data_IF_369693852608
#
_entry.id   IF_369693852608
#
_cell.length_a   1.000
_cell.length_b   1.000
_cell.length_c   1.000
_cell.angle_alpha   90.00
_cell.angle_beta   90.00
_cell.angle_gamma   90.00
#
_symmetry.space_group_name_H-M   'P 1'
#
loop_
_entity.id
_entity.type
_entity.pdbx_description
1 polymer ?
#
# COMPACT_ATOMS: atom_id res chain seq x y z
N UNK A 1 14.97 -3.74 0.52
CA UNK A 1 13.93 -3.65 -0.08
C UNK A 1 12.31 -4.18 0.35
N UNK A 2 11.30 -4.08 0.19
CA UNK A 2 10.28 -4.55 0.46
C UNK A 2 8.97 -5.44 -0.38
N UNK A 3 8.31 -6.03 0.02
CA UNK A 3 7.35 -6.84 -0.46
C UNK A 3 6.30 -6.18 -0.45
N UNK A 4 5.08 -5.65 -1.52
CA UNK A 4 4.16 -5.15 -1.48
C UNK A 4 3.05 -6.31 -1.57
N UNK A 5 2.18 -6.76 -0.54
CA UNK A 5 1.27 -7.65 -0.66
C UNK A 5 0.03 -7.40 -0.85
N UNK A 6 -0.79 -8.29 -0.83
CA UNK A 6 -2.36 -7.99 -0.61
C UNK A 6 -2.56 -8.86 0.55
N UNK A 7 -2.08 -7.84 1.70
CA UNK A 7 -2.40 -7.82 3.22
C UNK A 7 -3.31 -6.66 3.90
N UNK A 8 -4.26 -7.43 4.93
CA UNK A 8 -4.54 -6.53 5.77
C UNK A 8 -3.80 -6.25 7.41
N UNK A 9 -3.23 -5.07 7.35
CA UNK A 9 -1.83 -4.97 8.42
C UNK A 9 -2.50 -5.06 9.84
N UNK A 10 -3.97 -4.33 9.75
CA UNK A 10 -4.35 -3.79 10.96
C UNK A 10 -5.76 -5.36 11.02
N UNK A 11 -6.02 -6.38 10.58
CA UNK A 11 -6.71 -7.60 10.16
C UNK A 11 -5.51 -8.38 10.65
N UNK A 12 -4.24 -8.37 10.97
CA UNK A 12 -3.49 -9.48 11.01
C UNK A 12 -2.76 -9.53 10.74
N UNK A 13 -2.64 -9.09 9.53
CA UNK A 13 -1.99 -9.41 8.49
C UNK A 13 -2.74 -10.45 7.26
N UNK A 14 -4.07 -10.26 7.30
CA UNK A 14 -4.72 -11.18 7.06
C UNK A 14 -4.83 -11.30 5.23
N UNK A 15 -4.72 -12.16 4.59
CA UNK A 15 -4.80 -11.99 3.16
C UNK A 15 -5.91 -11.51 2.38
N UNK A 16 -6.00 -10.71 1.39
CA UNK A 16 -6.96 -9.62 1.06
C UNK A 16 -7.25 -10.35 -0.98
N UNK A 17 -7.75 -11.41 -0.55
CA UNK A 17 -7.59 -12.12 -2.16
C UNK A 17 -9.00 -11.23 -2.69
N UNK A 18 -8.29 -11.01 -4.19
CA UNK A 18 -9.69 -9.90 -4.94
C UNK A 18 -9.13 -9.58 -6.20
N UNK A 19 -10.12 -8.56 -7.03
CA UNK A 19 -9.46 -7.92 -8.29
C UNK A 19 -8.91 -7.17 -7.97
N UNK A 20 -7.74 -6.40 -8.88
CA UNK A 20 -7.04 -5.68 -8.54
C UNK A 20 -7.78 -4.60 -9.87
N UNK A 21 -8.16 -3.53 -9.33
CA UNK A 21 -9.33 -2.72 -10.40
C UNK A 21 -8.47 -1.68 -10.89
N UNK A 22 -7.40 -0.94 -10.55
CA UNK A 22 -6.23 -0.49 -10.72
C UNK A 22 -5.05 -0.90 -10.76
N UNK A 23 -4.10 -0.48 -10.98
CA UNK A 23 -2.63 -0.71 -10.43
C UNK A 23 -1.42 0.10 -11.73
N UNK A 24 -0.78 1.04 -10.65
CA UNK A 24 -0.20 2.26 -11.22
C UNK A 24 1.21 2.01 -9.99
N UNK A 25 2.23 1.33 -10.96
CA UNK A 25 3.36 1.62 -9.98
C UNK A 25 3.80 2.70 -10.01
N UNK A 26 4.76 3.01 -8.98
CA UNK A 26 6.09 4.53 -9.30
C UNK A 26 7.23 3.88 -10.28
N UNK A 27 8.02 4.94 -10.36
CA UNK A 27 8.98 4.55 -11.32
C UNK A 27 9.80 6.00 -10.69
N UNK A 28 11.63 6.22 -11.54
CA UNK A 28 11.96 7.09 -11.10
C UNK A 28 13.61 6.44 -10.67
N UNK A 29 14.69 7.16 -11.10
CA UNK A 29 15.73 6.83 -10.85
C UNK A 29 16.02 6.11 -9.34
N UNK A 30 16.53 5.17 -9.04
CA UNK A 30 16.91 4.58 -8.02
C UNK A 30 15.60 3.76 -7.54
N UNK A 31 14.65 3.30 -8.02
CA UNK A 31 13.27 2.82 -8.10
C UNK A 31 13.31 1.68 -9.22
N UNK A 32 13.35 0.29 -8.81
CA UNK A 32 13.15 -1.17 -9.58
C UNK A 32 11.69 -1.85 -8.52
N UNK A 33 10.69 -2.25 -9.87
CA UNK A 33 9.52 -3.28 -9.27
C UNK A 33 10.37 -4.70 -9.94
N UNK A 34 9.65 -5.15 -9.40
CA UNK A 34 9.63 -7.16 -9.42
C UNK A 34 8.22 -7.82 -9.50
N UNK A 35 7.32 -7.81 -9.89
CA UNK A 35 5.97 -7.77 -10.01
C UNK A 35 5.51 -8.50 -11.07
N UNK A 36 4.76 -9.29 -10.89
CA UNK A 36 3.51 -9.88 -11.92
C UNK A 36 2.21 -9.66 -12.26
N UNK A 37 2.04 -8.50 -11.37
CA UNK A 37 0.50 -8.27 -10.76
C UNK A 37 0.22 -7.23 -12.30
N UNK A 38 -0.81 -7.01 -12.17
CA UNK A 38 -1.73 -5.77 -13.87
C UNK A 38 -2.88 -5.54 -13.11
N UNK A 39 -3.46 -4.80 -13.92
CA UNK A 39 -5.04 -4.19 -13.58
C UNK A 39 -5.65 -5.39 -14.31
N UNK A 40 -7.13 -5.86 -13.17
CA UNK A 40 -7.89 -6.89 -13.52
C UNK A 40 -7.13 -8.25 -13.23
N UNK A 41 -6.03 -8.27 -12.66
CA UNK A 41 -5.36 -9.76 -11.98
C UNK A 41 -6.22 -10.01 -10.73
N UNK A 42 -6.24 -11.16 -10.68
CA UNK A 42 -7.09 -11.94 -9.39
C UNK A 42 -6.16 -12.43 -8.59
N UNK A 43 -5.97 -11.77 -7.24
CA UNK A 43 -5.59 -12.62 -6.10
C UNK A 43 -5.56 -13.80 -5.54
N UNK A 44 -4.88 -15.05 -6.35
CA UNK A 44 -5.66 -16.45 -5.84
C UNK A 44 -5.56 -16.28 -4.16
N UNK A 45 -6.28 -16.86 -4.03
CA UNK A 45 -6.56 -17.18 -2.15
C UNK A 45 -5.49 -18.38 -1.38
N UNK A 46 -4.90 -18.98 -2.57
CA UNK A 46 -4.19 -20.33 -2.16
C UNK A 46 -2.50 -20.36 -2.28
N UNK A 47 -1.95 -19.12 -3.28
CA UNK A 47 -0.70 -18.59 -3.12
C UNK A 47 -0.73 -17.76 -2.03
N UNK A 48 0.95 -17.21 -1.78
CA UNK A 48 1.16 -15.98 -1.74
C UNK A 48 0.48 -14.87 -1.76
N UNK A 49 0.36 -13.77 -1.56
CA UNK A 49 -0.34 -12.48 -1.54
C UNK A 49 0.68 -11.68 -2.01
N UNK A 50 1.64 -11.71 -2.17
CA UNK A 50 2.97 -10.95 -2.89
C UNK A 50 2.65 -10.60 -4.37
N UNK A 51 2.68 -9.55 -4.22
CA UNK A 51 2.14 -8.28 -5.23
C UNK A 51 3.48 -7.99 -6.45
N UNK A 52 4.49 -6.92 -5.78
CA UNK A 52 5.27 -6.74 -6.52
C UNK A 52 6.71 -6.83 -5.29
N UNK A 53 7.49 -7.02 -5.82
CA UNK A 53 9.03 -6.65 -4.89
C UNK A 53 9.63 -5.12 -4.90
N UNK A 54 9.54 -4.46 -4.45
CA UNK A 54 9.78 -3.01 -4.57
C UNK A 54 11.16 -2.79 -3.80
N UNK A 55 12.46 -2.30 -4.50
CA UNK A 55 14.28 -2.18 -4.00
C UNK A 55 14.26 -0.91 -4.71
N UNK A 56 14.51 -0.45 -3.39
CA UNK A 56 15.03 1.01 -3.69
C UNK A 56 16.88 1.28 -3.55
N UNK A 57 17.34 1.96 -4.05
CA UNK A 57 18.69 2.33 -3.86
C UNK A 57 18.83 4.37 -3.85
N UNK A 58 19.93 4.42 -2.80
CA UNK A 58 20.73 5.34 -2.59
C UNK A 58 21.74 5.46 -2.11
N UNK A 59 23.14 6.43 -2.28
CA UNK A 59 24.28 6.41 -1.50
C UNK A 59 24.13 6.36 -0.44
N UNK A 60 22.85 7.36 0.40
CA UNK A 60 23.18 7.22 2.19
C UNK A 60 21.90 6.50 2.45
N UNK A 61 21.63 6.24 3.61
CA UNK A 61 20.58 5.26 4.06
C UNK A 61 18.63 6.62 4.00
N UNK A 62 19.15 7.83 4.29
CA UNK A 62 18.20 8.76 4.26
C UNK A 62 17.74 8.53 2.96
N UNK A 63 18.57 9.16 1.60
CA UNK A 63 18.62 8.86 0.24
C UNK A 63 17.73 7.72 -0.02
N UNK A 64 17.50 6.65 0.23
CA UNK A 64 16.98 5.10 0.34
C UNK A 64 15.88 5.22 0.62
N UNK A 65 15.31 6.14 2.33
CA UNK A 65 14.29 5.95 2.73
C UNK A 65 13.52 7.10 2.00
N UNK A 66 14.30 8.45 1.92
CA UNK A 66 13.06 9.32 0.63
C UNK A 66 12.71 8.75 -0.17
N UNK A 67 13.48 7.98 -0.98
CA UNK A 67 13.03 7.62 -2.36
C UNK A 67 12.17 6.48 -1.77
N UNK A 68 12.24 5.58 -0.74
CA UNK A 68 10.93 4.64 -0.66
C UNK A 68 10.09 5.01 -0.53
N UNK A 69 9.94 6.36 0.67
CA UNK A 69 8.43 7.42 1.03
C UNK A 69 7.79 7.50 -0.15
N UNK A 70 8.73 8.35 -1.21
CA UNK A 70 8.33 8.39 -2.43
C UNK A 70 7.61 7.70 -3.54
N UNK A 71 8.54 6.64 -3.24
CA UNK A 71 8.24 5.35 -4.27
C UNK A 71 6.58 4.94 -3.78
N UNK A 72 6.66 4.74 -2.41
CA UNK A 72 5.29 4.06 -1.90
C UNK A 72 4.21 4.93 -1.89
N UNK A 73 4.06 6.63 -1.56
CA UNK A 73 3.26 7.26 -2.23
C UNK A 73 3.10 7.46 -3.59
N UNK A 74 3.91 6.85 -4.97
CA UNK A 74 3.76 6.83 -5.95
C UNK A 74 2.65 5.62 -6.25
N UNK A 75 2.22 4.50 -5.69
CA UNK A 75 1.71 3.73 -5.98
C UNK A 75 0.04 4.23 -6.15
N UNK A 76 -0.40 3.64 -7.28
CA UNK A 76 -2.09 3.81 -6.91
C UNK A 76 -2.82 1.84 -7.09
N UNK A 77 -3.25 1.66 -5.98
CA UNK A 77 -3.74 -0.24 -6.00
C UNK A 77 -5.36 0.12 -5.19
N UNK A 78 -6.11 -0.24 -6.26
CA UNK A 78 -7.57 -0.22 -5.93
C UNK A 78 -8.07 -1.73 -5.99
N UNK A 79 -9.03 -1.63 -4.93
CA UNK A 79 -9.90 -3.74 -5.30
C UNK A 79 -9.20 -3.97 -4.18
N UNK A 80 -8.34 -4.18 -3.82
CA UNK A 80 -7.31 -5.04 -2.64
C UNK A 80 -6.94 -4.08 -1.48
N UNK A 81 -6.43 -4.26 -0.31
CA UNK A 81 -5.86 -4.10 0.89
C UNK A 81 -4.43 -4.55 0.01
N UNK A 82 -3.61 -3.86 1.23
CA UNK A 82 -2.28 -3.92 0.77
C UNK A 82 -1.28 -3.39 1.93
N UNK A 83 -0.14 -3.41 1.92
CA UNK A 83 0.95 -3.54 3.13
C UNK A 83 1.63 -2.14 3.12
N UNK A 84 1.07 -1.29 2.49
CA UNK A 84 1.59 -0.26 1.65
C UNK A 84 1.58 1.24 3.03
N UNK A 85 0.26 1.71 3.11
CA UNK A 85 0.21 2.13 4.66
C UNK A 85 1.22 1.71 6.27
N UNK A 86 1.07 0.11 6.11
CA UNK A 86 2.12 0.53 7.11
C UNK A 86 3.49 0.72 7.01
N UNK A 87 4.00 0.13 6.02
CA UNK A 87 5.66 0.93 5.40
C UNK A 87 5.42 1.98 5.66
N UNK A 88 4.50 2.93 5.10
CA UNK A 88 4.59 4.33 4.96
C UNK A 88 5.15 4.87 7.03
N UNK A 89 4.22 4.22 7.41
CA UNK A 89 4.65 4.38 9.20
C UNK A 89 5.74 3.95 9.47
N UNK A 90 6.48 3.19 9.26
CA UNK A 90 8.27 2.78 9.46
C UNK A 90 9.00 3.72 8.67
N UNK A 91 8.79 4.23 7.65
CA UNK A 91 9.19 5.06 7.22
C UNK A 91 9.05 6.57 7.92
N UNK A 92 8.23 6.79 8.64
CA UNK A 92 7.85 7.90 9.59
C UNK A 92 8.47 7.74 10.84
N UNK A 93 9.18 6.78 11.55
CA UNK A 93 9.60 6.62 12.83
C UNK A 93 10.52 6.50 12.79
N UNK A 94 10.83 7.46 13.72
CA UNK A 94 12.54 7.61 14.44
C UNK A 94 13.15 6.82 14.75
N UNK A 95 13.25 5.72 14.87
CA UNK A 95 14.70 4.47 15.15
C UNK A 95 15.00 3.75 14.06
N UNK A 96 13.48 3.55 12.88
CA UNK A 96 14.15 3.27 11.48
C UNK A 96 14.62 4.39 10.84
N UNK A 97 14.76 5.84 10.66
CA UNK A 97 15.24 6.59 10.34
C UNK A 97 16.46 6.73 10.78
N UNK A 98 16.74 6.52 11.77
CA UNK A 98 17.84 6.74 12.59
C UNK A 98 18.84 5.12 12.60
N UNK A 99 18.78 4.02 11.69
CA UNK A 99 19.32 2.93 12.02
C UNK A 99 18.89 2.06 13.32
N UNK A 100 18.14 2.57 14.07
CA UNK A 100 18.02 1.82 15.66
C UNK A 100 17.06 0.45 15.62
N UNK A 101 17.07 -0.20 15.03
CA UNK A 101 16.35 -1.22 15.32
C UNK A 101 17.18 -2.54 15.14
N UNK A 102 16.22 -3.91 15.58
CA UNK A 102 16.83 -5.19 15.82
C UNK A 102 15.98 -5.82 15.40
N UNK A 103 15.83 -7.16 15.76
CA UNK A 103 14.89 -8.05 15.28
C UNK A 103 13.09 -7.69 16.02
N UNK A 104 13.67 -7.07 16.71
CA UNK A 104 12.21 -7.60 18.03
C UNK A 104 11.74 -5.66 17.56
N UNK A 105 11.89 -5.16 16.46
CA UNK A 105 11.64 -3.48 16.35
C UNK A 105 10.24 -3.47 15.74
N UNK A 106 9.70 -4.78 15.30
CA UNK A 106 8.28 -4.71 15.13
C UNK A 106 7.17 -5.20 16.28
N UNK A 107 7.96 -5.75 17.13
CA UNK A 107 7.28 -6.16 18.44
C UNK A 107 7.12 -5.22 19.40
N UNK A 108 8.23 -4.50 19.59
CA UNK A 108 8.42 -3.15 20.32
C UNK A 108 7.87 -2.03 20.10
N UNK A 109 7.05 -1.53 18.82
CA UNK A 109 6.49 -0.74 17.82
C UNK A 109 5.35 -1.04 17.64
N UNK A 110 4.44 -1.25 18.39
CA UNK A 110 2.70 -1.47 18.20
C UNK A 110 1.95 -0.71 17.31
N UNK A 111 2.27 0.58 17.93
CA UNK A 111 1.50 1.98 17.37
C UNK A 111 2.28 2.04 15.86
N UNK A 112 3.06 1.37 14.93
CA UNK A 112 2.84 1.29 13.81
C UNK A 112 1.96 0.70 12.97
N UNK A 113 0.88 0.36 13.80
CA UNK A 113 -0.33 -0.30 13.21
C UNK A 113 -1.34 0.81 13.55
N UNK A 114 -1.11 1.85 14.46
CA UNK A 114 -2.33 3.27 14.42
C UNK A 114 -2.11 4.16 13.19
N UNK A 115 -2.51 3.80 11.98
CA UNK A 115 -2.44 4.51 10.94
C UNK A 115 -3.67 4.83 10.71
N UNK A 116 -4.25 5.86 10.43
CA UNK A 116 -5.39 6.43 9.57
C UNK A 116 -5.43 5.51 8.26
N UNK A 117 -6.50 5.31 8.00
CA UNK A 117 -6.84 4.41 6.56
C UNK A 117 -7.71 5.67 5.79
N UNK A 118 -6.84 6.62 4.73
CA UNK A 118 -7.31 7.44 4.10
C UNK A 118 -8.14 6.30 3.24
N UNK A 119 -9.47 6.65 2.79
CA UNK A 119 -9.96 5.92 1.70
C UNK A 119 -9.76 7.48 0.65
N UNK A 120 -9.07 6.92 -0.18
CA UNK A 120 -8.77 8.64 -1.43
C UNK A 120 -10.09 9.09 -1.93
N UNK A 121 -10.50 10.21 -1.72
CA UNK A 121 -11.06 11.09 -2.02
C UNK A 121 -12.05 10.54 -3.76
N UNK A 122 -10.67 10.18 -4.11
CA UNK A 122 -11.18 9.66 -5.79
C UNK A 122 -12.41 8.57 -5.69
N UNK A 123 -11.83 7.66 -4.86
CA UNK A 123 -12.56 6.35 -4.33
C UNK A 123 -14.26 6.66 -4.06
N UNK A 124 -14.01 7.45 -2.90
CA UNK A 124 -15.42 8.12 -2.18
C UNK A 124 -16.35 8.57 -3.40
N UNK A 125 -16.03 9.18 -4.30
CA UNK A 125 -16.48 10.28 -5.56
C UNK A 125 -16.85 8.91 -6.60
N UNK A 126 -16.30 7.85 -7.05
CA UNK A 126 -16.29 6.78 -7.75
C UNK A 126 -17.88 6.24 -7.62
N UNK A 127 -17.37 5.88 -6.24
CA UNK A 127 -18.91 4.73 -5.76
C UNK A 127 -20.02 5.45 -5.79
N UNK A 128 -19.73 6.83 -5.19
CA UNK A 128 -21.17 7.71 -5.29
C UNK A 128 -21.59 7.83 -6.49
N UNK A 129 -20.79 8.24 -7.46
CA UNK A 129 -20.74 8.18 -8.48
C UNK A 129 -21.66 6.76 -9.55
N UNK A 130 -21.14 5.74 -9.15
CA UNK A 130 -21.55 4.56 -9.56
C UNK A 130 -22.86 4.32 -9.25
N UNK A 131 -23.27 4.45 -7.97
CA UNK A 131 -24.52 4.39 -6.88
C UNK A 131 -25.58 4.93 -7.57
N UNK A 132 -25.27 6.36 -7.92
CA UNK A 132 -26.33 7.21 -8.44
C UNK A 132 -27.24 6.67 -9.89
N UNK A 133 -25.67 6.54 -10.56
CA UNK A 133 -26.14 6.02 -12.00
C UNK A 133 -26.65 4.66 -12.02
N UNK A 134 -26.40 3.32 -10.69
CA UNK A 134 -27.37 2.60 -11.04
C UNK A 134 -28.45 2.42 -10.70
N UNK A 135 -29.01 3.84 -9.48
CA UNK A 135 -30.29 3.99 -8.87
C UNK A 135 -31.02 4.32 -10.23
N UNK A 136 -30.43 5.29 -10.85
CA UNK A 136 -30.85 6.52 -11.65
C UNK A 136 -31.21 7.91 -10.91
N UNK A 137 -31.31 7.83 -9.64
CA UNK A 137 -31.20 9.18 -9.12
C UNK A 137 -30.34 9.08 -7.60
N UNK A 138 -30.25 9.99 -6.77
CA UNK A 138 -29.78 10.45 -5.63
C UNK A 138 -30.37 10.06 -4.70
N UNK A 139 -29.70 8.83 -3.73
CA UNK A 139 -30.37 9.16 -2.95
C UNK A 139 -30.05 9.83 -1.33
N UNK A 140 -28.98 10.35 -1.30
CA UNK A 140 -28.54 11.33 -0.96
C UNK A 140 -29.36 12.79 -0.97
N UNK A 141 -29.56 13.10 -1.78
CA UNK A 141 -30.12 14.96 -2.36
C UNK A 141 -31.41 14.70 -1.36
N UNK A 142 -31.42 15.23 -0.77
CA UNK A 142 -32.71 15.58 -0.12
C UNK A 142 -33.56 16.58 -0.72
#
# INVERSE_FOLDING_TARGET
ELRINAEDPKNNFFASPGVVQVYQGPGGHGVRLDGAVYQGYEIPRYYDSMMVKLTVYGYTWQEAVDRLARALNGFVILGVKTTIPYFQQILQEPDFIQMKFDTSYIDTHPQLLEYLEEEREMEKISRLVAEINAYGYNPHAQ
#
